data_IF_534756487482
#
_entry.id   IF_534756487482
#
_cell.length_a   1.000
_cell.length_b   1.000
_cell.length_c   1.000
_cell.angle_alpha   90.00
_cell.angle_beta   90.00
_cell.angle_gamma   90.00
#
_symmetry.space_group_name_H-M   'P 1'
#
loop_
_entity.id
_entity.type
_entity.pdbx_description
1 polymer ?
#
# COMPACT_ATOMS: atom_id res chain seq x y z
N UNK A 1 -12.58 -20.67 25.80
CA UNK A 1 -12.21 -19.16 25.81
C UNK A 1 -10.24 -19.25 25.84
N UNK A 2 -10.11 -18.81 24.60
CA UNK A 2 -9.03 -17.59 24.50
C UNK A 2 -9.28 -17.10 22.99
N UNK A 3 -9.78 -15.80 23.28
CA UNK A 3 -10.92 -14.76 22.58
C UNK A 3 -9.64 -14.49 21.06
N UNK A 4 -8.71 -15.08 20.80
CA UNK A 4 -7.50 -14.72 19.33
C UNK A 4 -6.75 -15.56 19.12
N UNK A 5 -6.47 -16.09 18.15
CA UNK A 5 -5.54 -17.22 17.75
C UNK A 5 -4.75 -16.11 16.82
N UNK A 6 -3.06 -15.99 17.13
CA UNK A 6 -2.53 -15.43 15.93
C UNK A 6 -2.91 -16.08 14.40
N UNK A 7 -3.67 -15.56 13.73
CA UNK A 7 -3.40 -15.36 12.16
C UNK A 7 -2.62 -15.06 11.07
N UNK A 8 -1.17 -15.26 11.79
CA UNK A 8 -0.40 -15.14 10.66
C UNK A 8 -0.25 -15.61 9.71
N UNK A 9 -0.39 -15.49 8.75
CA UNK A 9 0.05 -15.63 7.23
C UNK A 9 1.78 -15.67 6.99
N UNK A 10 1.78 -16.39 6.31
CA UNK A 10 4.03 -16.71 6.36
C UNK A 10 4.02 -15.06 5.68
N UNK A 11 4.73 -14.13 6.33
CA UNK A 11 5.73 -12.90 5.95
C UNK A 11 5.89 -12.85 4.25
N UNK A 12 6.14 -14.23 3.91
CA UNK A 12 6.78 -13.93 2.63
C UNK A 12 5.24 -13.91 1.70
N UNK A 13 4.26 -14.55 2.17
CA UNK A 13 3.22 -14.14 1.36
C UNK A 13 2.29 -13.08 1.00
N UNK A 14 2.55 -12.09 2.52
CA UNK A 14 1.50 -10.86 3.06
C UNK A 14 2.49 -9.90 2.73
N UNK A 15 3.87 -9.80 2.29
CA UNK A 15 4.36 -8.12 1.80
C UNK A 15 4.12 -8.11 0.39
N UNK A 16 4.09 -6.89 -0.12
CA UNK A 16 4.52 -6.27 -1.00
C UNK A 16 6.06 -6.59 -1.72
N UNK A 17 5.92 -7.11 -3.64
CA UNK A 17 6.99 -7.41 -4.10
C UNK A 17 7.79 -6.00 -4.19
N UNK A 18 8.98 -6.02 -3.66
CA UNK A 18 10.03 -4.74 -4.13
C UNK A 18 9.65 -4.59 -5.29
N UNK A 19 9.48 -3.15 -5.94
CA UNK A 19 9.93 -2.81 -7.03
C UNK A 19 8.92 -1.31 -6.95
N UNK A 20 8.65 -0.61 -8.37
CA UNK A 20 8.15 0.71 -8.39
C UNK A 20 7.05 0.42 -9.45
N UNK A 21 5.73 0.91 -8.59
CA UNK A 21 4.70 0.98 -9.32
C UNK A 21 4.07 2.54 -9.66
N UNK A 22 3.69 2.71 -11.03
CA UNK A 22 2.91 4.36 -11.20
C UNK A 22 1.40 3.98 -11.18
N UNK A 23 1.17 5.25 -10.62
CA UNK A 23 -0.75 5.17 -10.58
C UNK A 23 -0.72 6.69 -11.29
N UNK A 24 -1.98 7.33 -12.29
CA UNK A 24 -2.05 8.43 -12.87
C UNK A 24 -3.53 8.55 -12.26
N UNK A 25 -3.77 9.64 -10.91
CA UNK A 25 -4.95 9.95 -10.54
C UNK A 25 -6.51 10.29 -11.74
N UNK A 26 -7.38 9.43 -11.06
CA UNK A 26 -8.58 10.02 -11.42
C UNK A 26 -9.81 10.45 -10.62
N UNK A 27 -10.38 11.05 -11.14
CA UNK A 27 -11.94 12.16 -10.32
C UNK A 27 -11.08 13.41 -10.04
N UNK A 28 -11.43 13.21 -8.43
CA UNK A 28 -10.97 14.64 -8.34
C UNK A 28 -9.29 14.86 -7.80
N UNK A 29 -8.58 13.28 -7.71
CA UNK A 29 -7.37 13.21 -8.34
C UNK A 29 -6.62 13.53 -9.47
N UNK A 30 -7.51 13.97 -10.76
CA UNK A 30 -6.67 14.54 -11.68
C UNK A 30 -5.88 15.15 -12.27
N UNK A 31 -4.84 14.55 -12.79
CA UNK A 31 -4.08 15.00 -12.80
C UNK A 31 -2.58 15.02 -11.75
N UNK A 32 -3.11 14.63 -10.90
CA UNK A 32 -1.87 13.92 -10.39
C UNK A 32 -1.10 12.59 -10.77
N UNK A 33 -0.11 12.53 -10.17
CA UNK A 33 0.89 11.36 -10.60
C UNK A 33 1.42 10.75 -9.49
N UNK A 34 0.93 9.60 -9.24
CA UNK A 34 1.78 8.53 -7.78
C UNK A 34 2.40 7.71 -8.50
N UNK A 35 4.08 7.43 -7.70
CA UNK A 35 4.39 6.47 -7.91
C UNK A 35 5.09 6.45 -6.33
N UNK A 36 4.81 4.58 -6.37
CA UNK A 36 4.80 3.82 -4.77
C UNK A 36 6.03 3.33 -5.10
N UNK A 37 7.42 3.20 -4.67
CA UNK A 37 8.48 2.67 -4.46
C UNK A 37 8.36 1.27 -2.91
N UNK A 38 8.75 0.32 -3.38
CA UNK A 38 8.27 -0.68 -2.35
C UNK A 38 10.16 -1.03 -2.19
N UNK A 39 10.52 -0.99 -1.13
CA UNK A 39 12.02 -0.89 -0.80
C UNK A 39 12.29 -2.65 -0.14
N UNK A 40 11.17 -3.21 0.70
CA UNK A 40 11.15 -4.72 1.45
C UNK A 40 9.57 -4.45 1.67
N UNK A 41 9.13 -5.44 2.60
CA UNK A 41 7.89 -5.63 2.80
C UNK A 41 7.22 -5.04 3.30
N UNK A 42 8.34 -4.00 4.27
CA UNK A 42 7.66 -3.47 5.53
C UNK A 42 8.02 -1.91 5.54
N UNK A 43 8.37 -1.32 4.32
CA UNK A 43 8.88 -0.05 4.04
C UNK A 43 8.71 0.15 3.02
N UNK A 44 7.98 1.33 2.15
CA UNK A 44 8.20 2.10 1.37
C UNK A 44 8.09 3.68 1.24
N UNK A 45 7.57 4.51 -0.24
CA UNK A 45 7.91 5.38 0.06
C UNK A 45 6.51 5.72 -1.11
N UNK A 46 5.97 6.68 -1.38
CA UNK A 46 5.17 7.34 -2.05
C UNK A 46 5.27 8.99 -2.05
N UNK A 47 5.83 8.80 -3.82
CA UNK A 47 5.67 9.96 -4.49
C UNK A 47 4.80 10.66 -5.42
N UNK A 48 4.08 11.96 -4.73
CA UNK A 48 3.31 12.73 -5.14
C UNK A 48 3.39 14.09 -6.42
N UNK A 49 3.86 13.66 -8.09
CA UNK A 49 3.94 15.01 -8.69
C UNK A 49 5.24 14.81 -8.39
N UNK A 50 5.80 14.17 -8.05
CA UNK A 50 7.35 14.07 -8.00
C UNK A 50 8.06 15.33 -7.32
N UNK A 51 7.27 16.02 -6.27
CA UNK A 51 7.32 17.12 -5.43
C UNK A 51 7.02 16.85 -4.02
N UNK A 52 6.67 15.67 -3.70
CA UNK A 52 6.22 15.37 -2.30
C UNK A 52 6.65 13.96 -2.07
N UNK A 53 7.50 13.62 -0.91
CA UNK A 53 7.53 12.68 -0.73
C UNK A 53 7.32 11.77 0.87
N UNK A 54 6.39 10.94 0.53
CA UNK A 54 6.02 10.40 1.84
C UNK A 54 6.44 8.85 2.06
N UNK A 55 7.31 8.86 3.63
CA UNK A 55 7.84 7.55 3.88
C UNK A 55 6.45 6.66 4.57
N UNK A 56 6.36 5.61 4.19
CA UNK A 56 5.40 4.63 4.77
C UNK A 56 5.82 3.53 5.56
N UNK A 57 5.30 2.89 6.43
CA UNK A 57 5.39 1.54 6.85
C UNK A 57 5.00 0.41 6.13
N UNK A 58 4.95 -0.84 6.53
CA UNK A 58 4.31 -1.56 5.54
C UNK A 58 3.00 -1.53 5.34
N UNK A 59 2.10 -1.37 6.63
CA UNK A 59 0.62 -1.21 6.95
C UNK A 59 0.42 -0.27 5.89
N UNK A 60 0.82 1.20 6.24
CA UNK A 60 0.27 2.31 5.77
C UNK A 60 0.57 2.01 3.99
N UNK A 61 1.52 1.36 3.22
CA UNK A 61 2.60 1.01 2.22
C UNK A 61 0.84 0.32 1.53
N UNK A 62 0.34 -0.60 2.21
CA UNK A 62 -0.59 -1.75 1.85
C UNK A 62 -2.13 -1.23 1.45
N UNK A 63 -2.25 -0.04 2.36
CA UNK A 63 -3.35 0.18 2.43
C UNK A 63 -3.45 1.21 1.12
N UNK A 64 -2.42 2.29 1.07
CA UNK A 64 -2.35 3.08 0.01
C UNK A 64 -2.49 2.48 -1.24
N UNK A 65 -1.86 1.46 -1.40
CA UNK A 65 -1.95 0.94 -2.69
C UNK A 65 -3.55 0.44 -2.94
N UNK A 66 -4.35 -0.38 -1.95
CA UNK A 66 -5.31 -0.36 -2.33
C UNK A 66 -5.77 0.60 -2.56
N UNK A 67 -5.94 1.94 -2.17
CA UNK A 67 -6.66 2.80 -2.43
C UNK A 67 -6.50 3.68 -3.94
N UNK A 68 -5.15 3.56 -4.36
CA UNK A 68 -4.95 3.62 -5.52
C UNK A 68 -5.25 2.39 -6.95
N UNK A 69 -5.24 0.93 -6.37
CA UNK A 69 -6.11 0.26 -7.18
C UNK A 69 -7.22 0.25 -7.11
N UNK A 70 -7.91 1.38 -6.05
CA UNK A 70 -9.36 1.35 -6.39
C UNK A 70 -10.16 0.80 -6.05
N UNK A 71 -9.38 -0.09 -4.97
CA UNK A 71 -9.85 -1.19 -4.03
C UNK A 71 -10.58 -0.63 -2.53
N UNK A 72 -12.02 -1.26 -2.42
CA UNK A 72 -12.72 -1.15 -1.50
C UNK A 72 -11.47 -0.83 -0.38
N UNK A 73 -11.59 0.71 0.64
CA UNK A 73 -10.64 0.85 1.53
C UNK A 73 -11.17 0.18 2.89
N UNK A 74 -12.67 -0.26 3.30
CA UNK A 74 -12.72 -1.10 4.38
C UNK A 74 -12.82 -2.41 3.92
N UNK A 75 -12.44 -3.02 2.96
CA UNK A 75 -11.79 -4.35 3.05
C UNK A 75 -10.40 -4.80 2.87
N UNK A 76 -9.63 -3.62 3.05
CA UNK A 76 -8.68 -3.79 3.08
C UNK A 76 -7.64 -4.43 3.87
N UNK A 77 -8.12 -5.22 4.84
CA UNK A 77 -8.02 -6.16 5.64
C UNK A 77 -8.39 -7.86 5.53
N UNK A 78 -8.92 -7.54 4.27
CA UNK A 78 -9.07 -9.00 3.80
C UNK A 78 -8.15 -9.68 2.73
N UNK A 79 -7.16 -8.42 2.36
CA UNK A 79 -5.66 -8.33 1.36
C UNK A 79 -4.74 -8.02 1.95
N UNK A 80 -4.76 -8.05 3.62
CA UNK A 80 -3.39 -8.15 4.40
C UNK A 80 -3.41 -9.42 5.18
#
# INVERSE_FOLDING_TARGET
>A
MMPFRLLAYSPEELGLKPGTYKYDGTGDLAHHRFHIRVDNQTKGVLMVDASKLIFLNGTALDYVRCILEGKDADRTHAYM
#
